data_IF_283644057941
#
_entry.id   IF_283644057941
#
_cell.length_a   1.000
_cell.length_b   1.000
_cell.length_c   1.000
_cell.angle_alpha   90.00
_cell.angle_beta   90.00
_cell.angle_gamma   90.00
#
_symmetry.space_group_name_H-M   'P 1'
#
loop_
_entity.id
_entity.type
_entity.pdbx_description
1 polymer ?
#
# COMPACT_ATOMS: atom_id res chain seq x y z
N UNK A 1 -4.62 -27.15 6.28
CA UNK A 1 -3.99 -26.33 6.89
C UNK A 1 -5.03 -25.11 6.75
N UNK A 2 -5.36 -25.06 7.85
CA UNK A 2 -6.56 -24.04 7.95
C UNK A 2 -5.41 -22.70 7.60
N UNK A 3 -5.99 -22.06 6.26
CA UNK A 3 -4.90 -20.85 5.88
C UNK A 3 -5.75 -19.47 6.43
N UNK A 4 -5.21 -18.75 7.91
CA UNK A 4 -5.66 -17.94 8.45
C UNK A 4 -5.90 -16.93 7.25
N UNK A 5 -7.17 -16.10 7.29
CA UNK A 5 -7.35 -15.13 6.18
C UNK A 5 -6.19 -14.27 6.42
N UNK A 6 -5.51 -13.65 5.28
CA UNK A 6 -4.75 -12.72 5.33
C UNK A 6 -5.35 -11.12 6.05
N UNK A 7 -4.67 -10.63 6.93
CA UNK A 7 -5.12 -9.52 7.74
C UNK A 7 -5.55 -8.58 7.30
N UNK A 8 -6.62 -7.93 6.94
CA UNK A 8 -6.38 -6.24 6.55
C UNK A 8 -6.55 -5.50 7.43
N UNK A 9 -5.33 -4.17 7.42
CA UNK A 9 -5.53 -2.55 7.94
C UNK A 9 -6.94 -2.01 8.06
N UNK A 10 -7.64 -1.74 8.89
CA UNK A 10 -8.57 -0.87 9.40
C UNK A 10 -7.54 0.59 9.45
N UNK A 11 -8.66 1.76 8.89
CA UNK A 11 -8.51 2.91 8.60
C UNK A 11 -7.75 3.78 10.18
N UNK A 12 -7.71 3.03 11.58
CA UNK A 12 -7.45 3.27 12.62
C UNK A 12 -5.55 2.88 12.54
N UNK A 13 -5.98 1.57 12.26
CA UNK A 13 -5.00 0.69 11.77
C UNK A 13 -3.64 1.99 10.95
N UNK A 14 -4.18 1.95 10.10
CA UNK A 14 -3.27 3.06 9.07
C UNK A 14 -2.81 4.18 9.68
N UNK A 15 -3.69 5.00 10.30
CA UNK A 15 -2.93 6.00 11.11
C UNK A 15 -2.01 5.76 11.75
N UNK A 16 -1.98 5.08 13.20
CA UNK A 16 -1.18 4.18 13.97
C UNK A 16 0.09 4.45 13.08
N UNK A 17 0.13 3.10 11.84
CA UNK A 17 1.26 2.89 10.97
C UNK A 17 1.97 4.29 10.26
N UNK A 18 1.25 5.66 9.86
CA UNK A 18 1.43 6.42 9.33
C UNK A 18 2.31 7.12 10.23
N UNK A 19 1.83 7.48 11.46
CA UNK A 19 2.73 7.82 12.68
C UNK A 19 4.20 7.50 13.14
N UNK A 20 4.28 5.98 12.51
CA UNK A 20 5.86 5.45 13.13
C UNK A 20 6.78 5.25 11.42
N UNK A 21 5.85 5.61 10.79
CA UNK A 21 6.54 5.93 9.59
C UNK A 21 7.37 7.22 9.64
N UNK A 22 8.85 6.80 9.02
CA UNK A 22 9.83 8.12 8.64
C UNK A 22 9.66 8.93 7.68
N UNK A 23 9.14 8.11 6.56
CA UNK A 23 8.82 8.80 5.05
C UNK A 23 8.01 9.88 5.10
N UNK A 24 8.56 11.21 4.11
CA UNK A 24 7.49 12.55 4.19
C UNK A 24 6.43 12.06 3.30
N UNK A 25 6.72 11.33 2.15
CA UNK A 25 5.98 11.93 1.44
C UNK A 25 4.92 10.00 1.51
N UNK A 26 3.76 9.97 0.82
CA UNK A 26 3.07 8.37 0.74
C UNK A 26 2.45 8.45 -0.54
N UNK A 27 2.76 6.98 -0.95
CA UNK A 27 2.87 6.24 -2.17
C UNK A 27 1.51 4.96 -2.02
N UNK A 28 0.69 4.87 -2.80
CA UNK A 28 0.27 3.32 -3.20
C UNK A 28 0.89 2.59 -3.65
N UNK A 29 0.38 1.38 -2.88
CA UNK A 29 1.15 -0.12 -4.41
C UNK A 29 0.47 -0.92 -4.05
N UNK A 30 0.01 -1.65 -5.60
CA UNK A 30 -0.48 -2.54 -4.79
C UNK A 30 0.24 -3.81 -6.04
N UNK A 31 0.64 -5.00 -5.82
CA UNK A 31 1.68 -5.82 -6.39
C UNK A 31 2.79 -4.71 -6.79
N UNK A 32 3.38 -4.78 -8.29
CA UNK A 32 4.56 -3.92 -8.27
C UNK A 32 4.13 -2.41 -8.47
N UNK A 33 3.04 -2.00 -9.25
CA UNK A 33 2.94 -0.60 -9.35
C UNK A 33 3.13 0.29 -7.99
N UNK A 34 3.31 1.40 -7.95
CA UNK A 34 3.40 2.86 -6.85
C UNK A 34 3.28 3.81 -7.51
N UNK A 35 1.97 4.02 -6.99
CA UNK A 35 1.09 5.44 -7.51
C UNK A 35 1.36 6.37 -6.39
N UNK A 36 1.14 7.77 -6.67
CA UNK A 36 1.71 8.68 -5.44
C UNK A 36 -0.23 8.82 -4.44
N UNK A 37 -0.05 8.91 -3.42
CA UNK A 37 -1.20 9.23 -2.26
C UNK A 37 -1.93 9.83 -2.71
N UNK A 38 -3.12 10.29 -2.99
CA UNK A 38 -3.66 11.42 -3.14
C UNK A 38 -4.65 12.00 -1.95
N UNK A 39 -5.65 11.75 -1.93
CA UNK A 39 -6.99 12.02 -1.07
C UNK A 39 -8.00 11.03 -0.28
N UNK A 40 -8.40 11.17 0.71
CA UNK A 40 -9.41 10.37 1.04
C UNK A 40 -10.79 10.90 0.65
N UNK A 41 -11.93 9.95 -0.30
CA UNK A 41 -13.11 9.97 -0.64
C UNK A 41 -14.00 9.07 -0.15
N UNK A 42 -15.38 9.64 0.06
CA UNK A 42 -16.45 8.59 0.30
C UNK A 42 -16.42 7.38 -0.84
N UNK A 43 -16.76 6.36 -1.38
CA UNK A 43 -17.68 5.73 -2.70
C UNK A 43 -18.82 5.08 -1.79
N UNK A 44 -19.44 4.48 -3.01
CA UNK A 44 -20.53 4.01 -2.77
C UNK A 44 -20.22 1.97 -2.75
N UNK A 45 -20.74 1.40 -1.84
CA UNK A 45 -20.15 0.00 -1.57
C UNK A 45 -21.60 -0.78 -1.60
N UNK A 46 -21.22 -2.34 -1.78
CA UNK A 46 -22.84 -2.96 -1.40
C UNK A 46 -23.64 -2.91 0.01
N UNK A 47 -23.21 -2.35 1.20
CA UNK A 47 -23.29 -2.12 2.46
C UNK A 47 -23.46 -0.76 2.95
N UNK A 48 -23.29 0.42 1.61
CA UNK A 48 -23.94 1.70 2.37
C UNK A 48 -22.50 2.41 1.11
N UNK A 49 -21.95 3.72 2.34
CA UNK A 49 -20.51 3.96 1.68
C UNK A 49 -19.33 3.30 2.54
N UNK A 50 -18.04 4.20 2.29
CA UNK A 50 -16.95 3.61 2.72
C UNK A 50 -16.01 4.77 2.65
N UNK A 51 -14.76 4.83 3.45
CA UNK A 51 -13.54 5.27 3.02
C UNK A 51 -13.05 4.50 2.04
N UNK A 52 -11.93 5.26 1.18
CA UNK A 52 -11.12 5.16 0.29
C UNK A 52 -10.34 6.34 -0.36
N UNK A 53 -8.81 5.58 -0.18
CA UNK A 53 -7.70 6.64 -0.53
C UNK A 53 -7.44 6.38 -1.68
N UNK A 54 -7.25 7.66 -2.71
CA UNK A 54 -7.33 7.56 -4.16
C UNK A 54 -5.44 7.79 -4.51
N UNK A 55 -5.19 7.64 -5.71
CA UNK A 55 -4.22 8.22 -6.40
C UNK A 55 -3.91 9.16 -6.80
N UNK A 56 -3.10 10.07 -6.54
CA UNK A 56 -3.75 11.58 -7.11
C UNK A 56 -2.09 11.94 -7.79
N UNK A 57 -1.91 13.20 -8.60
CA UNK A 57 -1.13 13.39 -9.25
C UNK A 57 0.50 14.15 -8.77
N UNK A 58 0.53 14.38 -7.64
CA UNK A 58 1.60 14.48 -6.51
C UNK A 58 1.39 13.36 -5.07
N UNK A 59 2.57 13.12 -4.51
CA UNK A 59 2.39 12.25 -3.16
C UNK A 59 1.84 13.57 -1.73
N UNK A 60 0.84 13.24 -1.49
CA UNK A 60 0.29 13.84 -0.27
C UNK A 60 1.81 13.56 0.87
N UNK A 61 1.96 14.69 1.16
CA UNK A 61 2.96 15.11 2.72
C UNK A 61 2.03 14.01 3.71
N UNK A 62 2.66 12.74 4.08
CA UNK A 62 2.54 12.08 5.40
C UNK A 62 1.65 12.36 6.41
N UNK A 63 2.01 14.12 6.83
CA UNK A 63 1.45 14.95 8.42
C UNK A 63 0.32 15.23 7.88
N UNK A 64 -0.08 16.15 6.49
CA UNK A 64 -1.20 15.74 5.68
C UNK A 64 -2.05 14.84 5.66
N UNK A 65 -1.89 13.47 5.61
CA UNK A 65 -2.49 12.99 5.63
C UNK A 65 -3.24 12.16 6.76
N UNK A 66 -2.36 12.03 7.83
CA UNK A 66 -1.92 12.11 9.11
C UNK A 66 -3.56 13.07 9.66
N UNK A 67 -3.22 14.13 9.76
CA UNK A 67 -4.32 15.03 10.12
C UNK A 67 -5.83 15.04 9.09
N UNK A 68 -5.59 14.51 7.96
CA UNK A 68 -7.07 14.44 7.48
C UNK A 68 -7.35 13.14 8.10
N UNK A 69 -6.85 11.89 8.47
CA UNK A 69 -6.98 10.71 9.02
C UNK A 69 -7.63 10.67 10.28
N UNK A 70 -7.13 11.57 11.35
CA UNK A 70 -7.49 12.12 12.64
C UNK A 70 -8.63 12.91 12.93
N UNK A 71 -8.98 13.85 11.49
CA UNK A 71 -10.42 14.54 11.34
C UNK A 71 -11.33 13.45 11.35
N UNK A 72 -11.21 12.64 10.50
CA UNK A 72 -12.13 11.23 10.29
C UNK A 72 -11.97 10.21 11.68
N UNK A 73 -10.73 10.25 12.23
CA UNK A 73 -10.79 9.58 13.52
C UNK A 73 -12.21 10.28 14.10
N UNK A 74 -11.90 11.64 14.76
CA UNK A 74 -13.38 12.74 15.64
C UNK A 74 -14.29 12.42 15.42
N UNK A 75 -14.72 11.67 14.22
CA UNK A 75 -16.09 12.34 14.22
C UNK A 75 -16.77 10.52 13.98
N UNK A 76 -17.89 10.89 14.35
CA UNK A 76 -18.39 9.62 15.14
C UNK A 76 -18.94 8.75 14.06
N UNK A 77 -17.90 8.40 13.05
CA UNK A 77 -18.07 8.01 11.35
C UNK A 77 -18.05 6.61 11.75
N UNK A 78 -18.48 5.38 12.01
CA UNK A 78 -18.49 3.94 11.83
C UNK A 78 -17.93 3.76 10.30
N UNK A 79 -17.70 4.34 9.13
CA UNK A 79 -16.62 3.80 7.71
C UNK A 79 -14.96 4.04 8.48
N UNK A 80 -14.79 4.74 9.39
CA UNK A 80 -13.61 4.96 10.07
C UNK A 80 -13.05 3.71 10.90
N UNK A 81 -14.26 2.73 11.41
CA UNK A 81 -13.93 1.31 11.76
C UNK A 81 -13.86 0.50 11.00
N UNK A 82 -13.87 0.85 9.62
CA UNK A 82 -14.19 -0.38 8.97
C UNK A 82 -12.51 -0.89 8.25
N UNK A 83 -12.31 -1.86 7.12
CA UNK A 83 -11.25 -2.23 6.74
C UNK A 83 -10.56 -1.11 5.33
N UNK A 84 -9.72 -0.23 5.66
CA UNK A 84 -9.14 0.71 4.54
C UNK A 84 -8.80 0.08 3.39
N UNK A 85 -9.30 0.76 2.37
CA UNK A 85 -9.40 0.51 1.02
C UNK A 85 -8.22 1.59 0.20
N UNK A 86 -7.60 1.33 -1.19
CA UNK A 86 -7.06 2.15 -1.85
C UNK A 86 -7.49 2.03 -3.02
N UNK A 87 -7.71 3.06 -3.94
CA UNK A 87 -8.07 2.97 -5.26
C UNK A 87 -7.05 2.85 -6.04
N UNK A 88 -6.58 1.92 -6.77
CA UNK A 88 -4.87 2.59 -7.61
C UNK A 88 -5.55 1.16 -9.06
N UNK A 89 -5.18 2.11 -10.35
CA UNK A 89 -5.19 1.55 -11.82
C UNK A 89 -6.85 0.79 -11.93
N UNK A 90 -7.66 2.05 -11.57
CA UNK A 90 -9.25 1.67 -11.74
C UNK A 90 -9.73 0.09 -10.43
N UNK A 91 -8.77 -0.42 -9.95
CA UNK A 91 -9.39 -1.37 -8.49
C UNK A 91 -9.32 -0.69 -7.22
N UNK A 92 -10.63 -1.40 -6.73
CA UNK A 92 -10.58 -1.04 -5.22
C UNK A 92 -9.47 -2.18 -4.26
N UNK A 93 -8.39 -1.89 -3.31
CA UNK A 93 -7.66 -3.24 -2.88
C UNK A 93 -7.83 -2.99 -1.55
N UNK A 94 -7.52 -3.91 -0.39
CA UNK A 94 -8.15 -3.63 0.79
C UNK A 94 -6.15 -3.19 1.05
N UNK A 95 -5.92 -2.70 2.17
CA UNK A 95 -5.17 -2.53 2.94
C UNK A 95 -4.47 -3.45 3.68
N UNK A 96 -3.29 -4.08 3.50
CA UNK A 96 -2.73 -5.03 4.37
C UNK A 96 -1.53 -4.41 5.27
N UNK A 97 -0.79 -3.07 4.78
CA UNK A 97 -0.04 -2.85 5.64
C UNK A 97 0.74 -1.24 5.29
N UNK A 98 1.56 -0.31 6.02
CA UNK A 98 2.32 0.72 5.63
C UNK A 98 3.41 0.38 6.25
N UNK A 99 4.59 0.63 5.56
CA UNK A 99 6.06 0.84 5.84
C UNK A 99 6.58 1.53 5.30
N UNK A 100 8.30 1.55 5.83
CA UNK A 100 9.29 2.81 5.08
C UNK A 100 9.79 2.08 3.96
N UNK A 101 9.82 2.89 2.64
CA UNK A 101 10.44 2.58 1.41
C UNK A 101 11.48 3.63 1.04
N UNK A 102 12.36 3.25 -0.26
CA UNK A 102 12.80 4.34 -1.12
C UNK A 102 12.19 4.14 -2.03
N UNK A 103 11.89 5.40 -2.47
CA UNK A 103 10.85 5.78 -3.91
C UNK A 103 11.91 6.68 -4.99
N UNK A 104 12.31 6.32 -5.83
CA UNK A 104 13.40 7.42 -6.64
C UNK A 104 14.39 8.26 -5.42
N UNK A 105 14.76 7.25 -4.84
CA UNK A 105 15.91 7.69 -3.61
C UNK A 105 15.27 8.49 -2.52
N UNK A 106 14.22 8.78 -2.59
CA UNK A 106 13.21 9.55 -1.60
C UNK A 106 12.91 9.02 -0.21
N UNK A 107 13.37 8.60 0.84
CA UNK A 107 12.36 8.31 2.24
C UNK A 107 10.66 8.30 2.02
N UNK A 108 10.10 7.30 1.81
CA UNK A 108 8.62 7.62 1.77
C UNK A 108 8.17 6.51 2.84
N UNK A 109 6.66 6.81 3.46
CA UNK A 109 5.73 6.00 3.65
C UNK A 109 4.88 5.29 2.49
N UNK A 110 4.78 3.75 2.17
CA UNK A 110 4.17 2.91 1.41
C UNK A 110 2.96 2.41 2.00
N UNK A 111 1.95 2.41 1.51
CA UNK A 111 0.64 2.20 1.97
C UNK A 111 0.45 0.87 0.91
N UNK A 112 0.81 -0.37 1.38
CA UNK A 112 0.76 -1.35 0.14
C UNK A 112 -0.69 -2.55 0.67
N UNK A 113 -1.04 -2.85 -0.51
CA UNK A 113 -2.67 -3.15 -0.54
C UNK A 113 -2.40 -4.35 -1.40
N UNK A 114 -3.57 -4.94 -1.79
CA UNK A 114 -3.51 -6.62 -1.94
C UNK A 114 -4.58 -6.17 -3.17
N UNK A 115 -4.69 -6.55 -4.39
CA UNK A 115 -5.50 -7.39 -5.26
C UNK A 115 -6.29 -8.62 -4.76
N UNK A 116 -7.69 -7.97 -4.61
CA UNK A 116 -8.76 -9.08 -4.48
C UNK A 116 -8.49 -10.28 -5.18
N UNK A 117 -7.94 -10.52 -6.09
CA UNK A 117 -7.71 -11.43 -7.02
C UNK A 117 -6.21 -12.00 -7.45
N UNK A 118 -5.55 -11.80 -6.40
CA UNK A 118 -4.09 -12.05 -6.33
C UNK A 118 -3.05 -12.42 -5.38
N UNK A 119 -2.39 -13.57 -5.29
CA UNK A 119 -1.25 -13.96 -4.23
C UNK A 119 -0.36 -12.76 -4.62
N UNK A 120 0.03 -11.64 -3.04
CA UNK A 120 0.82 -10.95 -3.05
C UNK A 120 2.70 -11.56 -3.21
N UNK A 121 2.98 -11.51 -4.20
CA UNK A 121 4.52 -11.98 -4.13
C UNK A 121 5.26 -10.97 -3.63
N UNK A 122 5.94 -11.22 -2.22
CA UNK A 122 7.00 -10.51 -1.36
C UNK A 122 7.84 -10.38 -2.64
N UNK A 123 8.52 -8.97 -2.37
CA UNK A 123 9.39 -8.47 -3.03
C UNK A 123 10.80 -9.32 -2.44
N UNK A 124 11.30 -10.27 -3.45
CA UNK A 124 12.61 -11.17 -3.21
C UNK A 124 13.48 -9.85 -3.62
N UNK A 125 14.57 -9.69 -2.85
CA UNK A 125 15.48 -8.48 -2.91
C UNK A 125 16.01 -9.51 -4.25
N UNK A 126 16.51 -8.56 -5.64
CA UNK A 126 17.89 -8.68 -6.41
C UNK A 126 18.92 -9.09 -6.10
N UNK A 127 18.90 -10.47 -6.62
CA UNK A 127 20.18 -10.45 -7.05
C UNK A 127 20.76 -10.63 -8.02
N UNK A 128 21.95 -9.90 -8.63
CA UNK A 128 22.22 -10.45 -10.09
C UNK A 128 22.89 -11.67 -10.41
N UNK A 129 22.03 -12.84 -11.40
CA UNK A 129 22.82 -13.47 -11.67
C UNK A 129 23.39 -12.95 -12.83
N UNK A 130 24.69 -13.25 -12.42
CA UNK A 130 25.71 -13.06 -13.19
C UNK A 130 25.79 -14.76 -13.78
N UNK A 131 25.42 -14.96 -14.69
CA UNK A 131 25.96 -16.12 -15.40
C UNK A 131 27.25 -15.80 -15.80
N UNK A 132 28.34 -15.87 -15.55
CA UNK A 132 29.40 -16.31 -16.17
C UNK A 132 30.23 -16.97 -17.17
N UNK A 133 30.18 -17.07 -18.14
CA UNK A 133 30.46 -18.11 -19.05
C UNK A 133 31.45 -18.84 -18.98
N UNK A 134 31.64 -19.73 -18.34
CA UNK A 134 32.18 -20.56 -18.48
C UNK A 134 32.81 -22.12 -19.69
N UNK A 135 33.73 -22.44 -20.23
CA UNK A 135 33.63 -23.07 -21.70
C UNK A 135 33.10 -24.45 -21.08
N UNK A 136 32.74 -25.67 -21.76
CA UNK A 136 33.68 -26.91 -22.11
C UNK A 136 34.04 -26.92 -23.94
N UNK A 137 34.46 -26.99 -24.21
CA UNK A 137 34.80 -27.40 -25.46
C UNK A 137 35.71 -28.91 -25.48
N UNK A 138 34.55 -30.06 -26.17
CA UNK A 138 35.13 -31.57 -26.11
C UNK A 138 34.82 -31.99 -27.59
N UNK A 139 36.43 -32.00 -27.81
CA UNK A 139 36.82 -32.76 -28.97
C UNK A 139 36.78 -34.42 -28.92
N UNK A 140 36.38 -35.02 -29.42
CA UNK A 140 36.86 -36.88 -29.46
C UNK A 140 35.21 -36.98 -30.26
#
# INVERSE_FOLDING_TARGET
MQRSAPKSLHWPGVLAALRTCEGECVFLRTGTTSEPAGEIRTRPAARGTEFCLFEGEAPVARVALIERLEHLAASPDRRFAAAARIHVDGSFELVERVMNDSIAGAACAVIIARNSGGRFEPLRGKAPHTTGRSKRIKTG
#
